data_IF_597305857696
#
_entry.id   IF_597305857696
#
_cell.length_a   1.000
_cell.length_b   1.000
_cell.length_c   1.000
_cell.angle_alpha   90.00
_cell.angle_beta   90.00
_cell.angle_gamma   90.00
#
_symmetry.space_group_name_H-M   'P 1'
#
loop_
_entity.id
_entity.type
_entity.pdbx_description
1 polymer ?
#
# COMPACT_ATOMS: atom_id res chain seq x y z
N UNK A 1 36.10 11.82 -10.16
CA UNK A 1 35.14 11.97 -10.04
C UNK A 1 33.98 10.78 -10.28
N UNK A 2 32.84 10.91 -9.90
CA UNK A 2 31.93 9.80 -10.23
C UNK A 2 31.88 9.78 -11.40
N UNK A 3 31.74 8.56 -12.36
CA UNK A 3 31.28 8.44 -13.43
C UNK A 3 30.05 8.59 -13.55
N UNK A 4 29.43 9.65 -14.54
CA UNK A 4 27.94 10.28 -14.65
C UNK A 4 26.94 9.41 -15.38
N UNK A 5 27.75 8.18 -15.81
CA UNK A 5 26.61 6.93 -16.10
C UNK A 5 26.37 6.54 -15.11
N UNK A 6 27.22 6.11 -14.38
CA UNK A 6 27.00 5.52 -12.94
C UNK A 6 25.60 6.25 -11.97
N UNK A 7 26.23 7.44 -12.30
CA UNK A 7 25.06 8.17 -11.45
C UNK A 7 24.05 8.13 -11.99
N UNK A 8 23.44 7.96 -13.18
CA UNK A 8 22.43 7.91 -14.04
C UNK A 8 21.33 6.37 -13.66
N UNK A 9 22.51 5.55 -13.95
CA UNK A 9 21.48 4.15 -13.37
C UNK A 9 21.17 4.51 -12.21
N UNK A 10 21.88 4.71 -11.42
CA UNK A 10 21.32 4.47 -9.73
C UNK A 10 20.14 5.39 -9.55
N UNK A 11 19.58 6.84 -10.26
CA UNK A 11 18.40 6.87 -10.21
C UNK A 11 17.41 6.09 -10.49
N UNK A 12 17.35 5.56 -11.94
CA UNK A 12 16.83 4.52 -12.70
C UNK A 12 16.52 3.52 -11.72
N UNK A 13 17.73 3.37 -10.71
CA UNK A 13 16.99 2.00 -9.98
C UNK A 13 16.53 2.71 -8.99
N UNK A 14 16.82 3.48 -8.46
CA UNK A 14 16.02 4.13 -7.23
C UNK A 14 14.28 4.11 -7.48
N UNK A 15 14.40 5.05 -8.96
CA UNK A 15 12.68 5.60 -9.17
C UNK A 15 11.68 4.27 -9.48
N UNK A 16 12.81 3.28 -10.00
CA UNK A 16 12.24 1.70 -10.14
C UNK A 16 11.47 1.06 -8.97
N UNK A 17 12.60 1.60 -7.76
CA UNK A 17 12.23 0.59 -6.44
C UNK A 17 10.95 1.49 -6.14
N UNK A 18 11.27 2.95 -5.98
CA UNK A 18 10.31 3.73 -5.50
C UNK A 18 8.67 3.33 -5.97
N UNK A 19 8.47 3.21 -7.40
CA UNK A 19 7.76 3.09 -7.96
C UNK A 19 6.68 1.99 -7.68
N UNK A 20 7.38 0.59 -7.77
CA UNK A 20 6.68 -0.89 -7.47
C UNK A 20 6.38 -0.55 -5.91
N UNK A 21 7.29 0.11 -4.80
CA UNK A 21 6.62 0.43 -3.37
C UNK A 21 5.68 1.19 -3.56
N UNK A 22 5.85 2.03 -4.00
CA UNK A 22 4.70 3.40 -4.11
C UNK A 22 3.18 2.63 -4.77
N UNK A 23 3.00 1.76 -5.47
CA UNK A 23 1.95 1.00 -5.44
C UNK A 23 1.17 -0.10 -4.58
N UNK A 24 1.86 -0.24 -3.63
CA UNK A 24 1.69 -1.35 -2.97
C UNK A 24 1.56 -0.56 -1.21
N UNK A 25 1.79 0.56 -0.58
CA UNK A 25 2.32 1.35 -0.14
C UNK A 25 0.44 2.06 0.36
N UNK A 26 -0.24 2.91 -0.68
CA UNK A 26 -1.14 2.89 -0.73
C UNK A 26 -2.48 2.43 -0.54
N UNK A 27 -2.41 1.51 -1.81
CA UNK A 27 -3.30 -0.06 -1.16
C UNK A 27 -3.04 -0.45 0.40
N UNK A 28 -2.59 -0.85 0.56
CA UNK A 28 -2.36 -1.58 2.09
C UNK A 28 -2.83 -0.68 3.51
N UNK A 29 -2.35 0.85 3.13
CA UNK A 29 -3.15 1.84 4.04
C UNK A 29 -4.72 2.65 3.66
N UNK A 30 -5.02 2.07 2.61
CA UNK A 30 -6.05 2.09 2.08
C UNK A 30 -7.22 1.35 2.59
N UNK A 31 -6.99 0.15 2.31
CA UNK A 31 -7.43 -1.27 2.55
C UNK A 31 -7.74 -1.19 4.21
N UNK A 32 -6.44 -0.71 5.12
CA UNK A 32 -6.98 -0.95 6.37
C UNK A 32 -7.89 -0.12 6.52
N UNK A 33 -8.11 1.05 6.30
CA UNK A 33 -9.34 1.83 6.70
C UNK A 33 -10.29 1.15 6.25
N UNK A 34 -10.59 0.73 5.58
CA UNK A 34 -11.61 0.04 4.28
C UNK A 34 -12.31 -1.12 5.48
N UNK A 35 -10.82 -2.42 5.92
CA UNK A 35 -11.30 -3.13 7.38
C UNK A 35 -11.46 -3.35 8.40
N UNK A 36 -11.01 -1.91 8.62
CA UNK A 36 -11.63 -1.69 10.24
C UNK A 36 -12.64 -1.15 10.27
N UNK A 37 -12.98 0.03 8.74
CA UNK A 37 -14.57 0.39 9.07
C UNK A 37 -15.64 -1.27 8.98
N UNK A 38 -15.33 -1.90 8.21
CA UNK A 38 -16.13 -3.17 7.53
C UNK A 38 -16.28 -4.25 9.42
N UNK A 39 -15.50 -4.32 9.74
CA UNK A 39 -14.97 -4.59 11.14
C UNK A 39 -16.00 -3.96 12.56
N UNK A 40 -15.49 -2.52 12.46
CA UNK A 40 -16.32 -2.14 13.75
C UNK A 40 -17.79 -1.89 13.08
N UNK A 41 -17.90 -1.79 11.76
CA UNK A 41 -20.05 -1.99 11.56
C UNK A 41 -20.17 -3.38 11.93
N UNK A 42 -19.72 -4.63 11.71
CA UNK A 42 -19.72 -5.64 12.58
C UNK A 42 -20.10 -5.43 13.97
N UNK A 43 -19.03 -5.37 14.57
CA UNK A 43 -19.16 -5.25 15.88
C UNK A 43 -20.50 -4.35 16.69
N UNK A 44 -20.58 -3.61 15.70
CA UNK A 44 -21.86 -2.71 16.46
C UNK A 44 -23.13 -3.22 15.58
N UNK A 45 -23.25 -3.81 15.09
CA UNK A 45 -24.38 -4.27 14.57
C UNK A 45 -24.65 -5.52 14.42
N UNK A 46 -24.16 -6.27 14.32
CA UNK A 46 -24.13 -7.72 14.79
C UNK A 46 -24.12 -8.44 13.23
N UNK A 47 -24.30 -8.10 12.33
CA UNK A 47 -24.66 -8.22 10.73
C UNK A 47 -23.53 -9.34 10.18
N UNK A 48 -23.61 -10.21 10.20
CA UNK A 48 -22.66 -11.13 9.68
C UNK A 48 -22.05 -10.78 8.41
N UNK A 49 -22.36 -10.18 7.55
CA UNK A 49 -21.85 -9.86 6.44
C UNK A 49 -20.75 -9.11 6.22
N UNK A 50 -20.63 -8.49 7.41
CA UNK A 50 -19.95 -7.18 7.60
C UNK A 50 -18.60 -8.08 7.79
N UNK A 51 -18.48 -9.38 8.61
CA UNK A 51 -17.43 -10.41 8.82
C UNK A 51 -17.30 -10.74 8.25
N UNK A 52 -17.53 -11.64 6.77
CA UNK A 52 -17.80 -12.21 5.66
C UNK A 52 -16.49 -11.43 5.18
N UNK A 53 -16.69 -9.80 4.88
CA UNK A 53 -16.18 -9.31 3.96
C UNK A 53 -14.89 -8.72 4.43
N UNK A 54 -14.37 -9.32 5.75
CA UNK A 54 -13.17 -8.75 6.43
C UNK A 54 -12.51 -10.15 6.78
#
# INVERSE_FOLDING_TARGET
>A
MLDPAMVELSRWQFAITVLYHFIFVPLTLGLTWILVIMESVYVMTGRQIYKDMV
#
